data_IF_268040130441
#
_entry.id   IF_268040130441
#
_cell.length_a   1.000
_cell.length_b   1.000
_cell.length_c   1.000
_cell.angle_alpha   90.00
_cell.angle_beta   90.00
_cell.angle_gamma   90.00
#
_symmetry.space_group_name_H-M   'P 1'
#
loop_
_entity.id
_entity.type
_entity.pdbx_description
1 polymer ?
#
# COMPACT_ATOMS: atom_id res chain seq x y z
N UNK A 1 -8.89 8.25 5.16
CA UNK A 1 -9.14 8.12 3.75
C UNK A 1 -8.48 6.99 3.29
N UNK A 2 -8.74 6.56 2.08
CA UNK A 2 -7.85 5.01 1.76
C UNK A 2 -7.28 5.95 -0.08
N UNK A 3 -6.30 5.44 0.28
CA UNK A 3 -5.14 5.42 -0.95
C UNK A 3 -6.02 4.07 -1.12
N UNK A 4 -6.47 3.93 -2.91
CA UNK A 4 -7.11 2.46 -3.41
C UNK A 4 -6.23 2.16 -3.99
N UNK A 5 -4.48 2.22 -3.27
CA UNK A 5 -3.93 1.65 -3.81
C UNK A 5 -3.70 -0.23 -3.48
N UNK A 6 -4.33 -0.64 -2.34
CA UNK A 6 -4.44 -2.03 -2.39
C UNK A 6 -5.36 -2.47 -3.69
N UNK A 7 -6.25 -1.77 -4.12
CA UNK A 7 -7.24 -2.11 -4.98
C UNK A 7 -6.46 -2.48 -6.18
N UNK A 8 -5.74 -1.20 -6.22
CA UNK A 8 -4.94 -0.92 -8.26
C UNK A 8 -4.34 -2.23 -7.73
N UNK A 9 -3.28 -2.30 -6.64
CA UNK A 9 -2.22 -3.20 -6.54
C UNK A 9 -3.20 -4.62 -7.12
N UNK A 10 -3.74 -5.36 -6.24
CA UNK A 10 -4.86 -6.20 -6.81
C UNK A 10 -5.44 -6.49 -7.76
N UNK A 11 -5.77 -5.58 -8.40
CA UNK A 11 -6.95 -5.54 -10.28
C UNK A 11 -5.44 -5.52 -10.71
N UNK A 12 -3.83 -5.13 -10.46
CA UNK A 12 -3.07 -4.99 -11.21
C UNK A 12 -2.27 -6.94 -11.57
N UNK A 13 -2.20 -7.11 -10.58
CA UNK A 13 -2.02 -8.80 -10.09
C UNK A 13 -3.14 -9.66 -11.01
N UNK A 14 -4.20 -9.33 -10.86
CA UNK A 14 -5.34 -9.99 -11.49
C UNK A 14 -5.09 -10.15 -12.85
N UNK A 15 -5.66 -8.60 -13.40
CA UNK A 15 -4.68 -8.73 -14.97
C UNK A 15 -3.21 -9.44 -15.62
N UNK A 16 -2.51 -9.20 -14.56
CA UNK A 16 -1.03 -9.40 -14.73
C UNK A 16 -1.23 -11.47 -14.91
N UNK A 17 -2.09 -11.52 -13.96
CA UNK A 17 -2.40 -13.06 -13.93
C UNK A 17 -2.76 -13.75 -15.41
N UNK A 18 -4.16 -13.35 -15.68
CA UNK A 18 -4.99 -13.30 -16.91
C UNK A 18 -3.77 -12.93 -18.30
N UNK A 19 -2.78 -12.35 -18.11
CA UNK A 19 -1.69 -11.90 -19.17
C UNK A 19 -1.20 -12.97 -18.88
N UNK A 20 -0.82 -13.87 -18.62
CA UNK A 20 0.43 -15.01 -18.11
C UNK A 20 1.45 -15.07 -17.52
N UNK A 21 1.64 -13.97 -16.46
CA UNK A 21 2.81 -12.95 -15.41
C UNK A 21 3.21 -14.19 -15.02
N UNK A 22 2.46 -15.30 -14.13
CA UNK A 22 2.77 -15.99 -13.60
C UNK A 22 3.63 -15.63 -12.06
N UNK A 23 3.91 -15.86 -10.96
CA UNK A 23 4.27 -15.92 -10.08
C UNK A 23 4.35 -14.48 -9.23
N UNK A 24 4.88 -13.99 -10.48
CA UNK A 24 5.10 -12.12 -10.18
C UNK A 24 3.70 -11.60 -9.88
N UNK A 25 2.83 -11.46 -10.82
CA UNK A 25 1.29 -11.10 -10.88
C UNK A 25 0.72 -11.53 -9.68
N UNK A 26 1.15 -12.72 -8.86
CA UNK A 26 0.04 -13.81 -7.92
C UNK A 26 1.00 -12.65 -7.00
N UNK A 27 1.81 -11.81 -6.24
CA UNK A 27 2.22 -11.13 -5.29
C UNK A 27 1.79 -10.21 -5.15
N UNK A 28 1.58 -9.48 -6.28
CA UNK A 28 1.36 -7.93 -6.89
C UNK A 28 -0.22 -8.73 -5.99
N UNK A 29 -1.19 -9.31 -6.74
CA UNK A 29 -2.28 -9.65 -6.52
C UNK A 29 -2.57 -10.19 -4.61
N UNK A 30 -1.89 -11.07 -4.34
CA UNK A 30 -2.07 -11.23 -2.76
C UNK A 30 -2.00 -9.97 -1.83
N UNK A 31 -0.62 -9.25 -2.28
CA UNK A 31 -0.19 -8.00 -1.52
C UNK A 31 -1.40 -6.96 -1.83
N UNK A 32 -1.97 -7.18 -2.18
CA UNK A 32 -2.91 -5.71 -2.55
C UNK A 32 -4.47 -6.44 -2.00
N UNK A 33 -4.68 -7.72 -1.82
CA UNK A 33 -5.64 -8.10 -0.71
C UNK A 33 -5.52 -8.41 0.47
N UNK A 34 -4.00 -8.39 0.62
CA UNK A 34 -3.24 -8.30 2.13
C UNK A 34 -3.63 -6.69 2.64
N UNK A 35 -3.08 -5.95 1.82
CA UNK A 35 -3.32 -4.70 2.06
C UNK A 35 -4.53 -3.96 2.42
N UNK A 36 -5.80 -4.21 1.72
CA UNK A 36 -7.36 -4.28 1.98
C UNK A 36 -7.66 -5.02 2.91
N UNK A 37 -7.12 -6.13 3.34
CA UNK A 37 -7.96 -6.52 4.71
C UNK A 37 -7.49 -5.93 6.03
N UNK A 38 -5.97 -5.55 5.47
CA UNK A 38 -5.14 -4.53 6.97
C UNK A 38 -5.91 -3.65 7.24
N UNK A 39 -5.74 -2.79 5.91
CA UNK A 39 -6.61 -1.34 6.09
C UNK A 39 -8.17 -1.21 6.64
N UNK A 40 -9.03 -2.39 6.19
CA UNK A 40 -10.20 -2.08 6.80
C UNK A 40 -10.11 -2.78 8.11
N UNK A 41 -9.38 -3.59 8.61
CA UNK A 41 -9.11 -3.89 10.07
C UNK A 41 -8.12 -2.73 10.83
N UNK A 42 -7.37 -2.13 10.31
CA UNK A 42 -6.99 -1.04 11.20
C UNK A 42 -8.14 -0.11 11.25
N UNK A 43 -8.76 0.39 10.19
CA UNK A 43 -9.55 1.33 10.30
C UNK A 43 -10.92 1.17 11.03
N UNK A 44 -11.29 0.09 11.44
CA UNK A 44 -12.18 -1.05 12.44
C UNK A 44 -11.37 -0.96 13.84
N UNK A 45 -10.27 -0.80 13.68
CA UNK A 45 -9.75 -0.96 15.44
C UNK A 45 -10.02 0.65 16.03
N UNK A 46 -9.21 1.70 15.03
CA UNK A 46 -8.67 3.01 15.33
C UNK A 46 -10.50 3.50 15.38
N UNK A 47 -11.90 3.39 14.72
CA UNK A 47 -12.85 3.85 14.96
C UNK A 47 -13.21 2.77 16.47
N UNK A 48 -12.86 2.49 16.82
CA UNK A 48 -13.13 1.44 17.72
C UNK A 48 -12.61 2.30 19.05
N UNK A 49 -11.33 3.10 19.12
CA UNK A 49 -10.55 3.88 20.26
C UNK A 49 -9.01 2.96 20.19
N UNK A 50 -9.05 1.96 19.45
CA UNK A 50 -7.91 0.60 20.18
C UNK A 50 -6.62 1.27 18.91
N UNK A 51 -6.38 2.32 19.64
CA UNK A 51 -5.08 2.74 18.73
C UNK A 51 -4.23 2.13 18.81
N UNK A 52 -3.21 1.55 19.49
CA UNK A 52 -2.57 0.32 19.98
C UNK A 52 -2.53 -0.66 18.61
N UNK A 53 -3.82 -1.48 18.64
CA UNK A 53 -3.88 -2.45 18.06
C UNK A 53 -3.70 -1.57 16.71
N UNK A 54 -4.73 -0.69 16.37
CA UNK A 54 -4.58 0.13 14.81
C UNK A 54 -2.93 0.29 14.23
N UNK A 55 -2.21 0.64 14.80
CA UNK A 55 -1.17 0.71 14.87
C UNK A 55 -0.44 0.06 14.42
N UNK A 56 -0.48 -0.77 15.22
CA UNK A 56 0.23 -2.28 14.89
C UNK A 56 -0.15 -2.71 13.44
N UNK A 57 -1.66 -3.07 13.14
CA UNK A 57 -2.09 -3.29 11.73
C UNK A 57 -1.28 -1.95 10.62
N UNK A 58 -0.83 -1.10 11.24
CA UNK A 58 -0.87 -0.16 10.06
C UNK A 58 1.18 -0.22 10.00
N UNK A 59 1.36 -0.54 11.18
CA UNK A 59 2.77 -0.93 11.02
C UNK A 59 3.36 -2.63 10.15
N UNK A 60 2.10 -3.38 10.16
CA UNK A 60 1.84 -4.64 9.25
C UNK A 60 2.00 -4.43 7.58
N UNK A 61 1.25 -3.33 7.37
CA UNK A 61 0.72 -2.46 5.93
C UNK A 61 2.03 -1.68 5.49
N UNK A 62 2.80 -1.06 6.40
CA UNK A 62 4.04 -0.78 6.16
C UNK A 62 4.94 -1.41 5.69
N UNK A 63 5.07 -3.00 6.12
CA UNK A 63 5.44 -3.48 5.77
C UNK A 63 5.74 -4.31 4.58
N UNK A 64 4.25 -4.56 3.88
CA UNK A 64 3.78 -5.03 3.17
C UNK A 64 4.25 -3.99 1.70
N UNK A 65 3.93 -2.71 1.76
CA UNK A 65 3.96 -1.78 0.81
C UNK A 65 5.58 -1.49 0.80
N UNK A 66 6.46 -1.64 1.69
CA UNK A 66 7.80 -1.65 0.99
C UNK A 66 8.52 -2.60 0.51
N UNK A 67 7.72 -3.53 0.95
CA UNK A 67 8.71 -5.64 0.39
C UNK A 67 7.95 -5.32 -1.15
N UNK A 68 6.60 -4.73 -1.56
CA UNK A 68 5.95 -4.56 -2.36
C UNK A 68 6.84 -3.81 -3.80
N UNK A 69 6.92 -2.51 -3.48
CA UNK A 69 8.14 -0.97 -3.36
C UNK A 69 8.93 -2.11 -3.54
N UNK A 70 9.56 -2.48 -3.18
CA UNK A 70 11.60 -2.41 -3.52
C UNK A 70 11.43 -4.11 -4.55
N UNK A 71 10.16 -4.87 -4.34
CA UNK A 71 10.40 -5.63 -5.28
C UNK A 71 9.91 -5.45 -6.81
N UNK A 72 8.96 -4.40 -6.91
CA UNK A 72 8.58 -3.26 -7.99
C UNK A 72 9.72 -2.85 -8.36
N UNK A 73 10.71 -2.31 -7.99
CA UNK A 73 11.84 -1.58 -8.27
C UNK A 73 12.63 -2.32 -8.88
N UNK A 74 12.93 -3.51 -8.16
CA UNK A 74 14.15 -4.53 -8.40
C UNK A 74 13.62 -5.20 -10.17
N UNK A 75 12.07 -5.33 -10.41
CA UNK A 75 11.67 -5.85 -11.74
C UNK A 75 11.94 -4.36 -12.51
N UNK A 76 11.38 -3.49 -12.29
CA UNK A 76 11.62 -2.12 -12.79
C UNK A 76 13.20 -2.05 -13.75
N UNK A 77 14.06 -1.82 -12.75
CA UNK A 77 15.66 -2.23 -13.20
C UNK A 77 15.94 -3.38 -14.33
N UNK A 78 15.72 -4.41 -14.14
CA UNK A 78 15.80 -5.61 -14.47
C UNK A 78 15.26 -5.16 -16.08
N UNK A 79 13.63 -4.75 -16.19
CA UNK A 79 12.94 -4.75 -17.38
C UNK A 79 13.65 -4.23 -18.53
N UNK A 80 14.15 -5.21 -19.13
CA UNK A 80 14.60 -4.14 -20.68
C UNK A 80 13.67 -4.10 -21.73
N UNK A 81 12.07 -4.36 -21.72
CA UNK A 81 11.04 -4.09 -22.28
C UNK A 81 10.28 -2.55 -22.23
N UNK A 82 10.84 -1.61 -22.96
CA UNK A 82 9.95 -0.16 -22.42
C UNK A 82 8.17 -0.63 -21.66
N UNK A 83 7.58 -1.10 -22.38
CA UNK A 83 6.07 -1.09 -22.06
C UNK A 83 6.06 -2.34 -20.58
N UNK A 84 6.63 -2.66 -20.24
CA UNK A 84 6.78 -3.72 -19.01
C UNK A 84 7.34 -2.41 -17.77
N UNK A 85 8.46 -1.80 -18.32
CA UNK A 85 8.81 -0.53 -17.97
C UNK A 85 7.98 0.41 -17.17
N UNK A 86 7.45 0.48 -17.61
CA UNK A 86 6.56 1.34 -17.70
C UNK A 86 5.28 1.37 -16.67
N UNK A 87 4.87 -0.34 -16.99
CA UNK A 87 3.87 -0.72 -16.47
C UNK A 87 4.11 -0.95 -14.81
N UNK A 88 5.77 -1.33 -14.57
CA UNK A 88 6.10 -1.47 -13.05
C UNK A 88 6.23 -0.50 -12.42
N UNK A 89 7.01 0.50 -13.11
CA UNK A 89 6.71 2.12 -12.93
C UNK A 89 5.92 2.41 -12.39
N UNK A 90 4.79 2.43 -13.17
CA UNK A 90 3.29 3.22 -12.62
C UNK A 90 3.18 2.25 -11.26
N UNK A 91 2.98 0.77 -10.89
CA UNK A 91 2.60 0.18 -9.78
C UNK A 91 3.63 0.46 -8.14
N UNK A 92 5.02 0.30 -8.64
CA UNK A 92 6.29 1.04 -7.93
C UNK A 92 5.91 2.43 -7.37
N UNK A 93 5.28 3.50 -8.21
CA UNK A 93 5.09 4.73 -7.65
C UNK A 93 3.84 4.39 -6.89
N UNK A 94 2.66 3.92 -7.47
CA UNK A 94 1.14 3.25 -6.45
C UNK A 94 2.03 2.92 -5.36
N UNK A 95 2.79 1.87 -5.24
CA UNK A 95 3.34 1.22 -3.78
C UNK A 95 4.04 1.77 -3.00
N UNK A 96 4.94 3.02 -3.99
CA UNK A 96 5.74 4.00 -2.99
C UNK A 96 4.68 4.99 -2.14
N UNK A 97 4.00 5.24 -2.74
CA UNK A 97 3.29 6.35 -2.44
C UNK A 97 2.02 5.63 -1.37
N UNK A 98 1.60 4.50 -1.39
CA UNK A 98 1.51 3.99 -0.52
C UNK A 98 1.72 4.01 1.12
N UNK A 99 3.33 3.48 0.59
CA UNK A 99 4.27 3.49 1.83
C UNK A 99 4.76 4.48 2.78
N UNK A 100 4.39 5.59 1.58
CA UNK A 100 4.89 7.04 2.46
C UNK A 100 3.51 7.57 2.90
N UNK A 101 2.30 7.33 2.94
CA UNK A 101 1.55 7.08 3.36
C UNK A 101 0.95 6.61 4.79
N UNK A 102 1.88 5.23 4.63
CA UNK A 102 1.31 5.01 5.58
C UNK A 102 2.55 4.98 7.11
N UNK A 103 3.43 5.10 6.18
CA UNK A 103 4.94 6.36 7.35
C UNK A 103 4.11 7.40 7.67
N UNK A 104 3.76 8.10 7.17
CA UNK A 104 3.45 9.57 7.69
C UNK A 104 2.12 9.33 8.57
N UNK A 105 1.01 8.38 8.48
CA UNK A 105 0.14 8.01 9.13
C UNK A 105 0.78 7.71 10.66
N UNK A 106 1.72 6.85 10.52
CA UNK A 106 2.55 6.30 11.89
C UNK A 106 3.11 7.22 12.69
N UNK A 107 3.73 8.10 12.15
CA UNK A 107 4.71 9.36 12.79
C UNK A 107 3.24 10.36 13.28
N UNK A 108 2.51 10.57 12.30
CA UNK A 108 1.14 11.34 12.60
C UNK A 108 0.40 11.19 13.83
N UNK A 109 0.74 9.89 14.83
CA UNK A 109 -0.06 9.28 15.29
C UNK A 109 -1.46 8.38 15.62
N UNK A 110 -1.94 7.93 14.08
CA UNK A 110 -2.56 7.22 13.58
C UNK A 110 -3.50 7.62 12.62
N UNK A 111 -4.49 6.89 12.42
CA UNK A 111 -5.61 7.19 11.29
C UNK A 111 -7.08 7.02 12.05
N UNK A 112 -7.83 8.13 11.31
CA UNK A 112 -7.39 9.30 10.62
C UNK A 112 -6.57 10.30 11.56
N UNK A 113 -5.53 11.03 10.58
CA UNK A 113 -4.64 11.91 11.37
C UNK A 113 -5.85 12.96 11.90
N UNK A 114 -5.67 14.03 12.92
CA UNK A 114 -6.04 15.06 13.84
C UNK A 114 -5.98 15.69 12.84
N UNK A 115 -7.47 16.20 12.12
CA UNK A 115 -7.82 17.15 12.05
C UNK A 115 -7.39 18.34 12.91
N UNK A 116 -6.68 19.36 12.27
CA UNK A 116 -6.39 20.30 12.96
C UNK A 116 -7.61 21.31 13.60
N UNK A 117 -7.87 21.44 14.49
CA UNK A 117 -9.45 21.49 15.67
C UNK A 117 -9.07 23.50 14.45
N UNK A 118 -9.91 23.96 14.63
CA UNK A 118 -9.87 25.54 14.33
C UNK A 118 -9.90 25.92 15.39
N UNK A 119 -8.60 26.29 15.44
CA UNK A 119 -8.15 27.49 16.79
C UNK A 119 -6.61 26.66 17.13
N UNK A 120 -6.15 25.47 17.04
CA UNK A 120 -4.82 25.24 17.44
C UNK A 120 -3.96 25.65 16.51
N UNK A 121 -3.56 27.03 16.62
CA UNK A 121 -1.98 27.84 15.78
C UNK A 121 -0.88 27.06 16.40
N UNK A 122 0.22 26.81 15.98
CA UNK A 122 1.83 26.16 16.19
C UNK A 122 2.37 26.40 17.44
#
# INVERSE_FOLDING_TARGET
MVLPAGGLLLAAGVAGLLAGSGRGAAVVAWGGVAELLLAAMSLKAWKKGRRSVGAAITSLQTGIAAFLSLRLYRVFLASAKPAARIVHGVLLAIAGSLLVFLVYNLLAGGNPPKRAQPGEEP
#
